data_IF_326046019383
#
_entry.id   IF_326046019383
#
_cell.length_a   1.000
_cell.length_b   1.000
_cell.length_c   1.000
_cell.angle_alpha   90.00
_cell.angle_beta   90.00
_cell.angle_gamma   90.00
#
_symmetry.space_group_name_H-M   'P 1'
#
loop_
_entity.id
_entity.type
_entity.pdbx_description
1 polymer ?
#
# COMPACT_ATOMS: atom_id res chain seq x y z
N UNK A 1 -44.40 -38.79 -56.13
CA UNK A 1 -43.00 -39.40 -56.04
C UNK A 1 -42.09 -38.42 -55.83
N UNK A 2 -42.10 -38.22 -54.35
CA UNK A 2 -40.42 -36.88 -53.96
C UNK A 2 -40.46 -37.63 -53.06
N UNK A 3 -38.78 -37.92 -52.32
CA UNK A 3 -38.29 -38.53 -51.42
C UNK A 3 -37.85 -37.03 -50.51
N UNK A 4 -38.22 -37.21 -49.44
CA UNK A 4 -37.39 -36.20 -48.59
C UNK A 4 -36.09 -36.90 -47.93
N UNK A 5 -35.18 -36.45 -47.89
CA UNK A 5 -34.16 -36.49 -47.17
C UNK A 5 -33.66 -35.48 -46.03
N UNK A 6 -33.94 -36.18 -44.98
CA UNK A 6 -33.84 -35.31 -43.66
C UNK A 6 -32.10 -35.23 -43.24
N UNK A 7 -31.66 -33.94 -43.78
CA UNK A 7 -29.97 -33.42 -43.15
C UNK A 7 -29.93 -33.73 -41.43
N UNK A 8 -29.76 -34.28 -40.55
CA UNK A 8 -29.62 -34.08 -39.49
C UNK A 8 -28.14 -33.24 -39.46
N UNK A 9 -28.32 -31.79 -39.31
CA UNK A 9 -27.20 -31.36 -38.52
C UNK A 9 -26.60 -31.00 -37.41
N UNK A 10 -25.34 -32.38 -36.80
CA UNK A 10 -25.07 -32.08 -35.51
C UNK A 10 -24.76 -31.24 -35.33
N UNK A 11 -25.12 -30.47 -34.54
CA UNK A 11 -24.19 -29.30 -34.01
C UNK A 11 -22.97 -29.69 -32.83
N UNK A 12 -21.91 -29.68 -33.56
CA UNK A 12 -20.97 -30.21 -32.71
C UNK A 12 -20.39 -28.35 -32.09
N UNK A 13 -21.12 -28.67 -30.81
CA UNK A 13 -20.72 -27.61 -29.88
C UNK A 13 -19.08 -27.69 -29.57
N UNK A 14 -18.19 -27.76 -30.35
CA UNK A 14 -16.92 -27.01 -29.77
C UNK A 14 -16.76 -26.26 -28.52
N UNK A 15 -16.31 -27.09 -27.40
CA UNK A 15 -16.40 -26.38 -26.21
C UNK A 15 -14.52 -25.96 -26.04
N UNK A 16 -14.58 -24.58 -26.65
CA UNK A 16 -13.16 -24.04 -27.11
C UNK A 16 -13.08 -23.63 -25.40
N UNK A 17 -12.28 -24.68 -25.13
CA UNK A 17 -11.24 -24.56 -23.63
C UNK A 17 -10.34 -23.11 -23.97
N UNK A 18 -11.20 -21.95 -23.65
CA UNK A 18 -10.15 -20.87 -23.53
C UNK A 18 -9.07 -21.19 -22.41
N UNK A 19 -7.98 -21.78 -22.73
CA UNK A 19 -7.10 -22.24 -22.36
C UNK A 19 -6.33 -20.17 -22.07
N UNK A 20 -6.55 -19.69 -21.03
CA UNK A 20 -5.65 -18.62 -20.75
C UNK A 20 -4.40 -18.82 -20.74
N UNK A 21 -4.13 -18.15 -22.17
CA UNK A 21 -2.79 -17.73 -22.68
C UNK A 21 -2.09 -17.03 -21.40
N UNK A 22 -1.17 -17.45 -20.57
CA UNK A 22 -0.18 -16.88 -19.54
C UNK A 22 0.02 -15.87 -20.45
N UNK A 23 -0.20 -14.59 -19.77
CA UNK A 23 0.70 -13.27 -20.21
C UNK A 23 2.03 -13.75 -20.53
N UNK A 24 2.23 -13.22 -22.15
CA UNK A 24 3.80 -13.74 -22.53
C UNK A 24 4.16 -12.26 -21.29
N UNK A 25 5.24 -12.73 -20.79
CA UNK A 25 5.90 -12.31 -20.15
C UNK A 25 6.89 -10.95 -21.09
N UNK A 26 6.28 -10.11 -20.83
CA UNK A 26 6.82 -8.51 -21.69
C UNK A 26 8.40 -8.49 -21.73
N UNK A 27 9.35 -9.39 -20.49
CA UNK A 27 10.44 -9.32 -20.79
C UNK A 27 10.70 -10.95 -20.70
N UNK A 28 11.14 -11.52 -21.92
CA UNK A 28 11.64 -12.79 -22.15
C UNK A 28 12.93 -12.85 -21.40
N UNK A 29 12.78 -13.92 -19.96
CA UNK A 29 14.14 -13.88 -19.61
C UNK A 29 15.20 -14.23 -20.60
N UNK A 30 14.88 -15.26 -21.33
CA UNK A 30 16.05 -15.93 -22.09
C UNK A 30 16.21 -14.72 -23.33
N UNK A 31 15.79 -14.36 -23.75
CA UNK A 31 16.42 -12.97 -24.73
C UNK A 31 17.46 -12.40 -23.65
N UNK A 32 17.41 -12.30 -22.36
CA UNK A 32 18.12 -11.71 -21.77
C UNK A 32 19.63 -12.77 -21.56
N UNK A 33 19.06 -13.94 -20.81
CA UNK A 33 20.08 -14.70 -20.85
C UNK A 33 21.26 -15.06 -22.33
N UNK A 34 20.20 -14.89 -23.59
CA UNK A 34 21.28 -14.75 -24.57
C UNK A 34 22.00 -13.83 -25.14
N UNK A 35 21.75 -12.45 -25.10
CA UNK A 35 22.44 -11.38 -24.75
C UNK A 35 23.39 -11.33 -24.11
N UNK A 36 23.52 -12.11 -22.41
CA UNK A 36 24.61 -12.47 -21.66
C UNK A 36 25.34 -13.09 -21.94
N UNK A 37 25.58 -14.05 -22.85
CA UNK A 37 26.24 -15.15 -23.47
C UNK A 37 27.09 -14.35 -24.39
N UNK A 38 26.74 -13.28 -25.37
CA UNK A 38 28.02 -12.63 -25.79
C UNK A 38 28.10 -11.64 -25.14
N UNK A 39 29.65 -11.61 -24.28
CA UNK A 39 30.23 -10.41 -23.36
C UNK A 39 29.76 -9.35 -22.40
N UNK A 40 29.81 -10.09 -21.44
CA UNK A 40 29.67 -9.12 -20.21
C UNK A 40 30.39 -8.20 -19.97
N UNK A 41 30.29 -7.39 -20.84
CA UNK A 41 30.68 -5.40 -20.80
C UNK A 41 29.58 -5.04 -19.92
N UNK A 42 30.05 -4.72 -18.84
CA UNK A 42 29.11 -3.85 -17.98
C UNK A 42 29.03 -2.25 -18.35
N UNK A 43 27.61 -2.18 -18.81
CA UNK A 43 27.25 -0.89 -19.37
C UNK A 43 26.84 0.26 -18.43
N UNK A 44 27.17 1.25 -18.11
CA UNK A 44 25.78 2.51 -17.72
C UNK A 44 24.61 2.01 -17.71
N UNK A 45 23.80 2.38 -16.39
CA UNK A 45 22.50 2.03 -16.85
C UNK A 45 21.54 3.01 -17.90
N UNK A 46 20.89 2.96 -18.71
CA UNK A 46 19.99 2.99 -19.38
C UNK A 46 18.91 3.21 -19.11
N UNK A 47 17.69 4.47 -19.80
CA UNK A 47 16.28 4.63 -19.54
C UNK A 47 15.58 2.67 -19.47
N UNK A 48 16.35 2.50 -20.96
CA UNK A 48 15.54 1.14 -21.01
C UNK A 48 15.81 0.16 -19.75
N UNK A 49 16.97 0.32 -19.74
CA UNK A 49 17.44 -0.67 -18.28
C UNK A 49 16.87 -0.46 -17.44
N UNK A 50 16.50 0.74 -16.52
CA UNK A 50 15.78 1.67 -15.59
C UNK A 50 14.43 0.48 -15.77
N UNK A 51 13.72 0.66 -16.98
CA UNK A 51 12.09 -0.13 -17.16
C UNK A 51 12.03 -1.67 -17.23
N UNK A 52 13.40 -2.03 -17.57
CA UNK A 52 13.15 -3.70 -17.35
C UNK A 52 13.06 -3.82 -15.97
N UNK A 53 13.69 -3.10 -14.99
CA UNK A 53 13.66 -3.49 -13.86
C UNK A 53 12.81 -4.06 -12.56
N UNK A 54 12.19 -5.09 -12.23
CA UNK A 54 10.84 -5.78 -11.90
C UNK A 54 10.79 -4.65 -10.18
N UNK A 55 9.37 -4.35 -10.21
CA UNK A 55 9.33 -3.96 -9.24
C UNK A 55 8.67 -4.01 -7.99
N UNK A 56 9.14 -4.82 -6.89
CA UNK A 56 9.06 -5.48 -5.83
C UNK A 56 8.31 -4.79 -4.57
N UNK A 57 7.11 -5.29 -4.34
CA UNK A 57 5.83 -4.76 -3.33
C UNK A 57 6.16 -6.09 -2.46
N UNK A 58 5.98 -6.21 -0.90
CA UNK A 58 5.52 -7.24 -0.10
C UNK A 58 4.32 -6.84 -0.08
N UNK A 59 3.09 -8.01 0.32
CA UNK A 59 2.15 -8.00 0.33
C UNK A 59 1.58 -8.50 1.77
N UNK A 60 2.22 -9.39 2.06
CA UNK A 60 2.36 -9.71 3.69
C UNK A 60 3.39 -11.29 4.05
N UNK A 61 2.86 -11.55 5.52
CA UNK A 61 3.14 -12.75 5.92
C UNK A 61 1.81 -13.18 6.29
N UNK A 62 2.22 -14.76 6.07
CA UNK A 62 1.49 -15.77 6.62
C UNK A 62 1.40 -16.31 8.18
N UNK A 63 0.27 -16.55 8.85
CA UNK A 63 0.09 -16.43 10.25
C UNK A 63 1.64 -16.86 11.41
N UNK A 64 1.40 -17.81 11.24
CA UNK A 64 2.99 -18.85 11.10
C UNK A 64 4.07 -18.41 11.15
N UNK A 65 4.24 -17.20 10.13
CA UNK A 65 5.97 -16.21 9.57
C UNK A 65 6.47 -17.54 8.96
N UNK A 66 6.12 -18.28 8.35
CA UNK A 66 6.76 -18.90 7.48
C UNK A 66 7.13 -18.75 5.66
N UNK A 67 6.04 -17.71 5.44
CA UNK A 67 6.50 -17.48 4.22
C UNK A 67 5.45 -15.87 3.92
N UNK A 68 6.05 -15.74 2.95
CA UNK A 68 5.87 -14.13 2.54
C UNK A 68 5.59 -14.40 0.88
N UNK A 69 4.20 -13.55 1.17
CA UNK A 69 3.70 -12.85 -0.14
C UNK A 69 4.12 -12.15 -0.50
N UNK A 70 4.72 -11.40 -1.70
CA UNK A 70 5.24 -10.35 -2.31
C UNK A 70 5.00 -10.43 -4.04
N UNK A 71 4.59 -9.20 -4.50
CA UNK A 71 4.48 -8.76 -5.79
C UNK A 71 5.67 -8.66 -6.50
N UNK A 72 5.74 -8.13 -7.92
CA UNK A 72 6.87 -7.76 -8.82
C UNK A 72 5.85 -7.77 -10.19
N UNK A 73 5.86 -6.10 -10.51
CA UNK A 73 5.22 -5.49 -11.33
C UNK A 73 6.50 -5.85 -11.78
N UNK A 74 6.04 -5.75 -13.88
CA UNK A 74 6.93 -5.17 -14.83
C UNK A 74 5.81 -4.79 -15.95
N UNK A 75 6.82 -3.72 -16.23
CA UNK A 75 6.23 -2.43 -17.22
C UNK A 75 6.26 -2.97 -19.03
N UNK A 76 5.68 -3.17 -19.83
CA UNK A 76 5.56 -2.18 -21.22
C UNK A 76 5.73 -0.83 -21.61
N UNK A 77 6.97 -0.97 -21.87
CA UNK A 77 6.95 0.65 -23.19
C UNK A 77 6.24 0.41 -23.78
N UNK A 78 5.72 -0.54 -24.84
CA UNK A 78 5.18 -0.54 -26.09
C UNK A 78 3.73 -0.67 -25.56
N UNK A 79 3.23 -1.26 -25.08
CA UNK A 79 1.50 -0.98 -24.26
C UNK A 79 1.23 -0.44 -23.41
N UNK A 80 2.14 0.88 -22.84
CA UNK A 80 2.56 1.53 -21.59
C UNK A 80 1.22 1.18 -20.70
N UNK A 81 1.89 -0.18 -20.02
CA UNK A 81 0.94 -0.68 -19.03
C UNK A 81 2.08 -1.86 -18.30
N UNK A 82 1.38 -2.05 -16.95
CA UNK A 82 2.63 -2.80 -16.38
C UNK A 82 1.34 -4.12 -15.62
N UNK A 83 2.00 -5.18 -15.18
CA UNK A 83 1.03 -5.92 -14.29
C UNK A 83 2.03 -6.63 -13.37
N UNK A 84 1.61 -7.14 -12.38
CA UNK A 84 1.89 -7.72 -11.11
C UNK A 84 1.51 -9.28 -11.40
N UNK A 85 2.07 -9.87 -10.78
CA UNK A 85 2.00 -11.29 -10.08
C UNK A 85 2.28 -11.36 -8.76
N UNK A 86 1.87 -12.39 -7.93
CA UNK A 86 2.06 -12.78 -6.81
C UNK A 86 3.03 -13.77 -6.87
N UNK A 87 3.95 -13.57 -5.96
CA UNK A 87 5.26 -14.81 -5.34
C UNK A 87 5.03 -15.58 -3.87
N UNK A 88 5.30 -16.96 -3.81
CA UNK A 88 5.22 -17.65 -2.58
C UNK A 88 6.26 -17.23 -2.24
N UNK A 89 6.90 -16.70 -1.44
CA UNK A 89 8.69 -17.00 -0.63
C UNK A 89 8.44 -18.13 0.84
N UNK A 90 9.19 -19.08 0.89
CA UNK A 90 9.05 -19.88 1.58
C UNK A 90 10.64 -19.48 2.68
N UNK A 91 9.95 -18.85 4.29
CA UNK A 91 11.27 -18.43 5.21
C UNK A 91 12.19 -19.79 5.62
N UNK A 92 11.57 -21.05 5.82
CA UNK A 92 11.99 -21.90 5.48
C UNK A 92 13.40 -22.58 5.14
N UNK A 93 12.98 -22.64 3.56
CA UNK A 93 13.63 -23.23 2.69
C UNK A 93 14.46 -22.12 1.95
N UNK A 94 14.04 -20.95 1.77
CA UNK A 94 14.30 -20.06 0.52
C UNK A 94 14.42 -19.70 -0.48
N UNK A 95 12.90 -20.72 -0.91
CA UNK A 95 12.49 -20.92 -2.19
C UNK A 95 11.32 -19.90 -2.43
N UNK A 96 11.60 -19.31 -3.49
CA UNK A 96 10.13 -18.61 -4.27
C UNK A 96 9.97 -19.38 -5.51
N UNK A 97 8.31 -19.39 -5.57
CA UNK A 97 7.52 -19.60 -6.58
C UNK A 97 6.47 -18.84 -6.77
N UNK A 98 5.95 -18.84 -8.26
CA UNK A 98 5.12 -17.74 -9.10
C UNK A 98 3.73 -18.30 -8.65
N UNK A 99 3.03 -17.54 -7.49
CA UNK A 99 1.91 -17.79 -6.79
C UNK A 99 0.68 -17.46 -8.07
N UNK A 100 1.09 -16.66 -8.43
CA UNK A 100 -0.44 -16.14 -9.40
C UNK A 100 0.55 -15.76 -10.84
N UNK A 101 -0.52 -15.96 -11.89
CA UNK A 101 -0.37 -15.59 -13.63
C UNK A 101 -2.11 -14.65 -13.94
N UNK A 102 -2.06 -13.72 -14.10
CA UNK A 102 -2.96 -13.08 -14.43
C UNK A 102 -3.09 -11.94 -14.76
N UNK A 103 -3.83 -11.18 -16.30
CA UNK A 103 -3.59 -10.01 -16.83
C UNK A 103 -4.26 -8.97 -15.76
N UNK A 104 -3.10 -8.00 -15.14
CA UNK A 104 -3.36 -7.12 -14.07
C UNK A 104 -2.82 -6.93 -12.91
N UNK A 105 -3.09 -6.52 -12.27
CA UNK A 105 -2.45 -5.73 -10.69
C UNK A 105 -3.32 -6.72 -9.21
N UNK A 106 -2.42 -7.91 -9.38
CA UNK A 106 -2.98 -8.36 -7.89
C UNK A 106 -2.20 -7.63 -6.63
N UNK A 107 -3.07 -7.72 -5.37
CA UNK A 107 -2.95 -7.43 -4.37
C UNK A 107 -3.75 -8.34 -3.17
N UNK A 108 -2.86 -9.01 -2.20
CA UNK A 108 -2.97 -9.61 -1.31
C UNK A 108 -4.11 -8.37 -0.26
N UNK A 109 -5.37 -9.38 -0.38
CA UNK A 109 -6.37 -8.18 0.91
C UNK A 109 -6.30 -9.46 2.19
N UNK A 110 -6.26 -10.53 2.14
CA UNK A 110 -6.02 -11.24 3.14
C UNK A 110 -5.79 -12.64 2.94
N UNK A 111 -4.90 -13.12 4.49
CA UNK A 111 -4.18 -14.57 4.16
C UNK A 111 -4.60 -14.94 5.64
N UNK A 112 -5.24 -16.39 5.22
CA UNK A 112 -6.02 -17.22 6.22
C UNK A 112 -5.09 -17.69 6.76
N UNK A 113 -5.33 -18.59 7.89
CA UNK A 113 -4.70 -19.70 8.96
C UNK A 113 -4.59 -20.94 8.13
N UNK A 114 -5.55 -21.29 7.43
CA UNK A 114 -6.10 -22.47 6.59
C UNK A 114 -4.50 -22.28 5.51
N UNK A 115 -3.98 -21.21 5.24
CA UNK A 115 -3.50 -20.80 3.84
C UNK A 115 -4.36 -20.46 2.67
N UNK A 116 -5.81 -19.79 2.65
CA UNK A 116 -6.17 -19.34 2.05
C UNK A 116 -5.75 -17.86 1.49
N UNK A 117 -5.20 -17.77 0.43
CA UNK A 117 -5.27 -16.42 0.32
C UNK A 117 -6.30 -15.80 -0.71
N UNK A 118 -6.56 -14.75 0.03
CA UNK A 118 -7.46 -13.73 -0.85
C UNK A 118 -6.92 -12.61 -1.05
N UNK A 119 -7.30 -12.03 -2.81
CA UNK A 119 -6.55 -11.34 -3.20
C UNK A 119 -7.44 -10.30 -4.03
N UNK A 120 -7.05 -8.82 -4.49
CA UNK A 120 -7.96 -8.43 -5.32
C UNK A 120 -7.60 -8.60 -7.06
N UNK A 121 -8.00 -8.60 -7.59
CA UNK A 121 -7.68 -9.05 -9.20
C UNK A 121 -8.60 -7.71 -9.98
N UNK A 122 -8.61 -6.89 -10.53
CA UNK A 122 -9.75 -6.31 -11.77
C UNK A 122 -10.81 -5.38 -10.80
N UNK A 123 -10.90 -5.24 -9.52
CA UNK A 123 -11.50 -4.76 -8.64
C UNK A 123 -12.49 -6.32 -8.21
N UNK A 124 -12.28 -6.99 -8.72
CA UNK A 124 -12.92 -8.42 -7.85
C UNK A 124 -11.62 -9.42 -6.78
N UNK A 125 -12.81 -9.78 -6.02
CA UNK A 125 -11.52 -10.81 -4.95
C UNK A 125 -11.75 -12.16 -5.60
N UNK A 126 -10.28 -12.63 -5.50
CA UNK A 126 -10.13 -14.19 -6.06
C UNK A 126 -9.27 -14.50 -4.74
N UNK A 127 -9.79 -16.29 -4.48
CA UNK A 127 -9.01 -17.11 -3.57
C UNK A 127 -8.26 -18.16 -4.36
N UNK A 128 -6.78 -18.69 -3.63
CA UNK A 128 -6.02 -19.44 -3.90
C UNK A 128 -5.14 -19.84 -2.83
N UNK A 129 -4.94 -21.34 -2.93
CA UNK A 129 -4.46 -21.84 -1.58
C UNK A 129 -2.95 -21.88 -1.63
N UNK A 130 -1.74 -21.62 -0.66
CA UNK A 130 -0.70 -21.19 -0.90
C UNK A 130 0.07 -22.57 -1.23
N UNK A 131 -1.16 -23.96 -0.87
CA UNK A 131 -0.31 -24.92 -0.96
C UNK A 131 -0.68 -25.75 -2.35
N UNK A 132 -1.23 -24.98 -3.15
CA UNK A 132 -1.37 -25.66 -4.45
C UNK A 132 -3.47 -25.15 -5.04
N UNK A 133 -3.25 -25.71 -6.28
CA UNK A 133 -4.94 -25.47 -6.59
C UNK A 133 -4.97 -24.49 -7.58
N UNK A 134 -5.88 -24.33 -8.14
CA UNK A 134 -6.76 -23.23 -8.98
C UNK A 134 -6.87 -21.94 -8.25
N UNK A 135 -7.03 -20.91 -8.84
CA UNK A 135 -7.54 -19.57 -8.30
C UNK A 135 -8.77 -19.86 -8.64
N UNK A 136 -9.78 -19.32 -7.36
CA UNK A 136 -11.42 -18.93 -7.61
C UNK A 136 -11.67 -17.81 -7.28
N UNK A 137 -12.38 -17.30 -8.38
CA UNK A 137 -13.51 -15.96 -8.19
C UNK A 137 -14.40 -16.32 -6.91
N UNK A 138 -14.12 -15.06 -6.35
CA UNK A 138 -15.32 -15.31 -5.23
C UNK A 138 -16.69 -14.21 -5.29
N UNK A 139 -15.91 -12.84 -6.21
CA UNK A 139 -16.96 -11.85 -6.69
C UNK A 139 -17.09 -11.49 -7.90
N UNK A 140 -18.27 -11.55 -8.70
CA UNK A 140 -18.37 -10.78 -9.84
C UNK A 140 -19.53 -9.47 -9.41
N UNK A 141 -18.97 -8.29 -9.26
CA UNK A 141 -19.31 -7.23 -8.70
C UNK A 141 -19.39 -5.92 -9.63
N UNK A 142 -20.48 -5.05 -10.38
CA UNK A 142 -20.13 -4.52 -11.28
C UNK A 142 -19.92 -3.18 -10.13
N UNK A 143 -18.38 -2.21 -11.14
CA UNK A 143 -17.72 -1.33 -10.27
C UNK A 143 -16.75 -1.35 -10.03
N UNK A 144 -16.19 -3.08 -9.35
CA UNK A 144 -15.79 -3.23 -8.20
C UNK A 144 -15.39 -3.47 -6.95
N UNK A 145 -14.63 -3.66 -6.36
CA UNK A 145 -14.07 -3.28 -5.08
C UNK A 145 -13.41 -3.00 -4.64
N UNK A 146 -13.11 -1.82 -4.06
CA UNK A 146 -11.60 -1.25 -3.47
C UNK A 146 -11.41 -1.25 -1.68
N UNK A 147 -10.20 -1.30 -1.62
CA UNK A 147 -9.80 -0.73 0.03
C UNK A 147 -10.53 -1.47 0.70
N UNK A 148 -10.70 -3.05 0.33
CA UNK A 148 -11.28 -4.35 1.39
C UNK A 148 -10.89 -4.66 2.11
N UNK A 149 -11.65 -4.65 3.22
CA UNK A 149 -10.90 -5.28 4.62
C UNK A 149 -12.50 -6.33 5.12
N UNK A 150 -12.06 -7.39 5.58
CA UNK A 150 -12.37 -8.45 6.54
C UNK A 150 -12.82 -8.31 7.88
N UNK A 151 -13.99 -8.35 8.82
CA UNK A 151 -13.60 -8.43 9.86
C UNK A 151 -13.20 -9.09 10.35
N UNK A 152 -12.41 -9.66 11.74
CA UNK A 152 -11.87 -10.74 12.34
C UNK A 152 -12.65 -11.59 12.57
N UNK A 153 -13.99 -11.68 12.54
CA UNK A 153 -14.89 -13.01 12.81
C UNK A 153 -15.02 -13.45 11.41
N UNK A 154 -14.45 -12.70 10.14
CA UNK A 154 -14.41 -12.87 9.10
C UNK A 154 -16.70 -12.98 8.36
N UNK A 155 -17.45 -12.54 9.53
CA UNK A 155 -18.64 -12.18 8.76
C UNK A 155 -18.84 -11.15 7.89
N UNK A 156 -18.02 -10.03 8.14
CA UNK A 156 -18.45 -8.76 7.31
C UNK A 156 -17.43 -8.59 6.02
N UNK A 157 -17.47 -7.63 5.98
CA UNK A 157 -16.62 -6.98 4.60
C UNK A 157 -16.80 -5.58 4.40
N UNK A 158 -15.73 -4.63 4.62
CA UNK A 158 -15.54 -3.23 4.61
C UNK A 158 -15.06 -3.17 2.85
N UNK A 159 -15.50 -2.46 2.32
CA UNK A 159 -14.66 -1.77 0.78
C UNK A 159 -15.45 0.08 0.52
N UNK A 160 -14.43 0.91 -0.16
CA UNK A 160 -14.70 1.64 -0.54
C UNK A 160 -15.81 1.71 -1.76
N UNK A 161 -16.56 2.78 -2.26
CA UNK A 161 -17.28 2.45 -3.71
C UNK A 161 -17.20 4.68 -3.81
N UNK A 162 -17.21 4.92 -4.74
CA UNK A 162 -17.50 6.13 -5.12
C UNK A 162 -19.13 6.12 -5.37
N UNK A 163 -19.81 7.25 -4.46
CA UNK A 163 -21.40 7.69 -4.70
C UNK A 163 -21.37 9.13 -4.99
N UNK A 164 -22.18 8.79 -6.39
CA UNK A 164 -23.01 10.52 -6.58
C UNK A 164 -23.66 11.20 -5.62
N UNK A 165 -23.39 12.07 -5.67
CA UNK A 165 -23.59 12.99 -4.38
C UNK A 165 -23.76 14.34 -4.87
N UNK A 166 -23.02 15.11 -5.78
CA UNK A 166 -23.18 16.45 -6.37
C UNK A 166 -23.38 16.73 -7.88
N UNK A 167 -24.43 17.08 -8.02
CA UNK A 167 -24.34 17.06 -9.68
C UNK A 167 -23.31 18.20 -10.26
N UNK A 168 -22.66 17.66 -10.68
CA UNK A 168 -21.85 18.89 -11.55
C UNK A 168 -21.37 18.85 -12.64
N UNK A 169 -21.93 18.11 -13.63
CA UNK A 169 -22.15 17.65 -14.82
C UNK A 169 -23.48 18.74 -15.92
N UNK A 170 -23.30 19.29 -17.07
CA UNK A 170 -23.96 20.61 -17.14
C UNK A 170 -25.55 18.82 -18.10
N UNK A 171 -25.32 17.70 -17.79
CA UNK A 171 -26.09 17.17 -18.18
C UNK A 171 -27.05 16.52 -17.63
N UNK A 172 -26.65 16.33 -15.85
CA UNK A 172 -27.27 16.44 -14.70
C UNK A 172 -28.15 17.60 -14.12
N UNK A 173 -27.58 19.04 -14.86
CA UNK A 173 -27.70 20.41 -14.07
C UNK A 173 -29.08 20.92 -15.04
N UNK A 174 -28.74 20.44 -16.46
CA UNK A 174 -30.06 21.15 -17.39
C UNK A 174 -30.05 20.14 -18.10
N UNK A 175 -31.29 19.55 -17.86
CA UNK A 175 -32.04 18.85 -18.88
C UNK A 175 -32.12 18.84 -20.21
N UNK A 176 -32.43 20.19 -20.85
CA UNK A 176 -32.20 20.55 -21.87
C UNK A 176 -30.84 20.72 -22.77
N UNK A 177 -29.63 20.05 -21.87
CA UNK A 177 -28.63 20.14 -22.62
C UNK A 177 -28.37 18.94 -22.74
N UNK A 178 -28.35 17.74 -23.09
CA UNK A 178 -28.45 16.46 -22.51
C UNK A 178 -26.50 16.63 -23.53
N UNK A 179 -26.12 17.00 -24.38
CA UNK A 179 -25.33 16.90 -25.54
C UNK A 179 -23.77 17.68 -24.85
N UNK A 180 -24.54 18.90 -23.83
CA UNK A 180 -23.07 19.35 -23.10
C UNK A 180 -22.26 18.74 -22.47
N UNK A 181 -21.43 18.75 -23.00
CA UNK A 181 -20.09 17.99 -21.92
C UNK A 181 -19.28 19.03 -20.84
N UNK A 182 -19.88 19.62 -20.56
CA UNK A 182 -19.14 20.87 -19.38
C UNK A 182 -19.26 20.49 -17.91
N UNK A 183 -17.91 20.77 -17.11
CA UNK A 183 -18.75 20.89 -15.29
C UNK A 183 -18.89 22.46 -14.86
N UNK A 184 -19.51 22.32 -13.70
CA UNK A 184 -20.40 23.94 -13.57
C UNK A 184 -19.85 23.18 -12.08
N UNK A 185 -19.13 24.28 -11.65
CA UNK A 185 -18.48 24.35 -10.06
C UNK A 185 -19.09 25.70 -9.01
N UNK A 186 -19.07 26.29 -8.16
CA UNK A 186 -20.19 26.70 -7.19
C UNK A 186 -18.66 27.52 -6.11
N UNK A 187 -17.90 26.74 -6.12
CA UNK A 187 -16.99 26.69 -5.05
C UNK A 187 -15.65 25.90 -5.66
N UNK A 188 -14.23 26.05 -4.07
CA UNK A 188 -13.33 25.27 -4.43
C UNK A 188 -13.42 23.83 -4.61
N UNK A 189 -12.14 22.92 -4.23
CA UNK A 189 -11.73 21.69 -4.21
C UNK A 189 -12.55 20.62 -5.62
N UNK A 190 -12.48 21.60 -7.35
CA UNK A 190 -13.01 20.97 -7.81
C UNK A 190 -11.94 20.45 -8.86
N UNK A 191 -10.96 20.61 -8.80
CA UNK A 191 -9.74 20.13 -9.03
C UNK A 191 -8.63 19.43 -7.69
N UNK A 192 -8.29 18.11 -8.23
CA UNK A 192 -6.91 18.02 -7.52
C UNK A 192 -5.85 17.09 -8.22
N UNK A 193 -4.85 17.93 -8.60
CA UNK A 193 -3.75 17.48 -9.55
C UNK A 193 -4.37 17.90 -11.27
N UNK A 194 -4.32 16.69 -11.97
CA UNK A 194 -5.10 16.58 -12.86
C UNK A 194 -6.39 15.46 -12.94
N UNK A 195 -6.96 15.87 -11.81
CA UNK A 195 -8.33 14.98 -11.86
C UNK A 195 -9.40 16.42 -11.31
N UNK A 196 -10.66 16.43 -12.47
CA UNK A 196 -11.35 17.04 -12.03
C UNK A 196 -12.61 16.39 -10.77
N UNK A 197 -13.22 17.12 -9.97
CA UNK A 197 -14.28 16.46 -8.78
C UNK A 197 -15.44 16.10 -9.90
N UNK A 198 -16.13 15.18 -10.13
CA UNK A 198 -17.02 14.80 -11.35
C UNK A 198 -18.48 14.40 -9.90
N UNK A 199 -18.76 14.93 -8.77
CA UNK A 199 -19.35 14.78 -7.73
C UNK A 199 -19.77 13.80 -7.02
N UNK A 200 -18.96 12.41 -7.17
CA UNK A 200 -18.64 11.00 -6.63
C UNK A 200 -17.65 11.63 -5.12
N UNK A 201 -17.82 10.64 -4.75
CA UNK A 201 -17.59 11.04 -3.49
C UNK A 201 -17.25 9.34 -2.86
N UNK A 202 -15.84 8.98 -2.63
CA UNK A 202 -15.99 7.43 -2.03
C UNK A 202 -16.06 7.61 -0.99
N UNK A 203 -17.20 6.00 -0.26
CA UNK A 203 -17.89 6.17 0.80
C UNK A 203 -17.73 4.76 1.28
N UNK A 204 -17.05 4.42 2.46
CA UNK A 204 -17.13 3.18 3.10
C UNK A 204 -18.11 2.58 2.98
N UNK A 205 -18.49 1.25 2.66
CA UNK A 205 -19.65 0.33 2.96
C UNK A 205 -19.18 -0.99 3.33
N UNK A 206 -19.93 -1.33 4.27
CA UNK A 206 -20.16 -2.69 5.04
C UNK A 206 -21.42 -3.31 4.63
N UNK A 207 -20.79 -4.56 4.26
CA UNK A 207 -22.05 -5.43 3.78
C UNK A 207 -21.31 -7.17 4.48
N UNK A 208 -22.45 -8.03 4.79
CA UNK A 208 -22.64 -9.25 5.43
C UNK A 208 -21.35 -10.29 4.19
N UNK A 209 -20.61 -11.07 5.03
CA UNK A 209 -19.82 -11.85 3.76
C UNK A 209 -19.74 -13.43 4.29
N UNK A 210 -20.21 -14.21 3.13
CA UNK A 210 -20.31 -15.43 3.54
C UNK A 210 -19.86 -16.50 2.34
N UNK A 211 -18.36 -17.06 2.43
CA UNK A 211 -17.86 -17.55 1.37
C UNK A 211 -17.98 -16.85 -0.14
N UNK A 212 -17.49 -15.66 -0.42
CA UNK A 212 -17.83 -14.78 -1.42
C UNK A 212 -19.49 -14.10 -1.67
N UNK A 213 -19.79 -14.81 -1.11
CA UNK A 213 -21.62 -13.72 -1.25
C UNK A 213 -21.51 -12.73 -0.09
N UNK A 214 -21.40 -11.80 -0.87
CA UNK A 214 -21.93 -10.90 -0.26
C UNK A 214 -23.22 -9.80 -0.53
N UNK A 215 -23.61 -9.72 0.87
CA UNK A 215 -25.15 -9.41 1.14
C UNK A 215 -25.27 -7.66 0.65
N UNK A 216 -26.30 -7.29 1.05
CA UNK A 216 -26.92 -5.90 1.42
C UNK A 216 -25.74 -5.35 1.92
N UNK A 217 -25.27 -4.16 0.64
CA UNK A 217 -24.38 -3.48 1.12
C UNK A 217 -24.51 -1.80 1.73
N UNK A 218 -24.22 -1.81 3.01
CA UNK A 218 -24.91 -0.36 3.95
C UNK A 218 -23.39 0.71 3.89
N UNK A 219 -23.90 1.68 2.50
CA UNK A 219 -23.21 3.41 3.02
C UNK A 219 -23.51 3.94 4.10
N UNK A 220 -22.17 3.76 4.72
CA UNK A 220 -21.47 4.49 6.37
C UNK A 220 -21.67 6.18 6.24
N UNK A 221 -21.38 6.88 5.03
CA UNK A 221 -21.47 8.32 4.79
C UNK A 221 -22.66 9.04 4.00
N UNK A 222 -23.92 7.98 4.09
CA UNK A 222 -25.45 7.93 3.06
C UNK A 222 -25.27 9.17 3.24
N UNK A 223 -25.38 9.76 2.15
CA UNK A 223 -25.79 11.44 1.47
C UNK A 223 -25.07 12.38 2.03
N UNK A 224 -23.79 11.81 2.62
CA UNK A 224 -22.38 12.85 2.86
C UNK A 224 -21.83 13.31 1.91
N UNK A 225 -21.29 14.69 1.83
CA UNK A 225 -20.63 15.12 0.60
C UNK A 225 -19.00 15.07 1.08
N UNK A 226 -18.16 13.60 1.58
CA UNK A 226 -17.00 13.70 1.98
C UNK A 226 -16.67 12.40 1.78
N UNK A 227 -15.11 12.21 1.80
CA UNK A 227 -14.40 11.20 1.16
C UNK A 227 -13.82 10.49 2.49
N UNK A 228 -14.06 8.78 2.05
CA UNK A 228 -13.23 8.06 3.16
C UNK A 228 -13.19 6.78 2.56
N UNK A 229 -11.72 6.54 1.66
CA UNK A 229 -10.51 6.80 2.20
C UNK A 229 -10.48 8.95 2.09
N UNK A 230 -9.73 9.49 2.72
CA UNK A 230 -9.53 10.47 2.65
C UNK A 230 -8.87 11.32 0.76
N UNK A 231 -9.21 11.77 0.33
CA UNK A 231 -8.71 12.38 -1.03
C UNK A 231 -7.41 13.52 -0.36
N UNK A 232 -6.20 13.57 -1.01
CA UNK A 232 -6.26 12.45 -1.72
C UNK A 232 -5.00 11.21 -1.70
N UNK A 233 -4.26 11.08 -0.27
CA UNK A 233 -3.50 9.98 0.22
C UNK A 233 -4.28 9.09 0.63
N UNK A 234 -5.49 9.11 1.06
CA UNK A 234 -5.82 7.84 1.67
C UNK A 234 -6.45 6.39 0.95
N UNK A 235 -6.02 5.26 1.71
CA UNK A 235 -6.34 3.90 1.21
C UNK A 235 -6.91 3.35 2.04
N UNK A 236 -6.38 2.18 1.82
CA UNK A 236 -7.43 1.21 2.88
C UNK A 236 -6.59 1.11 4.31
N UNK A 237 -5.55 1.73 4.40
CA UNK A 237 -4.72 1.98 5.66
C UNK A 237 -6.01 3.03 6.55
N UNK A 238 -6.73 3.72 5.59
CA UNK A 238 -7.74 4.86 6.72
C UNK A 238 -9.21 3.76 6.87
N UNK A 239 -9.15 2.50 7.37
CA UNK A 239 -9.85 1.52 7.66
C UNK A 239 -9.64 0.61 8.91
N UNK A 240 -9.99 0.22 9.69
CA UNK A 240 -10.04 -0.90 10.18
C UNK A 240 -11.23 -1.41 10.93
N UNK A 241 -11.09 -2.55 11.52
CA UNK A 241 -12.36 -3.02 12.72
C UNK A 241 -11.92 -3.09 13.67
N UNK A 242 -12.56 -2.70 14.63
CA UNK A 242 -12.12 -3.16 15.51
C UNK A 242 -12.57 -4.90 16.32
N UNK A 243 -11.22 -5.21 17.35
CA UNK A 243 -11.38 -6.75 17.56
C UNK A 243 -12.51 -7.39 17.76
N UNK A 244 -13.43 -6.99 17.75
CA UNK A 244 -14.52 -7.80 18.23
C UNK A 244 -16.10 -7.72 17.28
N UNK A 245 -15.14 -7.55 16.05
CA UNK A 245 -16.29 -6.98 14.75
C UNK A 245 -17.70 -5.97 15.19
N UNK A 246 -17.44 -5.29 15.87
CA UNK A 246 -18.82 -4.72 16.47
C UNK A 246 -18.53 -3.10 15.94
N UNK A 247 -17.70 -2.73 15.30
CA UNK A 247 -17.34 -1.36 14.96
C UNK A 247 -16.13 -1.45 13.65
N UNK A 248 -16.21 -0.21 12.98
CA UNK A 248 -15.50 0.35 11.40
C UNK A 248 -15.10 1.53 12.56
N UNK A 249 -13.64 1.67 12.47
CA UNK A 249 -12.88 2.73 12.14
C UNK A 249 -12.79 3.41 10.62
N UNK A 250 -12.89 4.22 10.65
CA UNK A 250 -12.86 5.00 9.18
C UNK A 250 -11.99 6.44 9.48
N UNK A 251 -10.96 7.18 8.32
CA UNK A 251 -10.75 8.25 8.33
C UNK A 251 -11.38 8.93 7.30
N UNK A 252 -11.99 10.10 7.46
CA UNK A 252 -12.31 11.36 7.31
C UNK A 252 -12.46 12.15 7.48
N UNK A 253 -11.87 13.55 6.45
CA UNK A 253 -12.32 15.11 6.56
C UNK A 253 -13.30 15.60 6.20
N UNK A 254 -14.60 15.50 7.69
CA UNK A 254 -15.80 16.26 7.35
C UNK A 254 -15.80 17.65 7.17
N UNK A 255 -15.07 18.16 5.99
CA UNK A 255 -15.05 19.95 5.44
C UNK A 255 -15.57 19.29 3.71
N UNK A 256 -15.89 20.26 2.84
CA UNK A 256 -16.21 20.74 1.95
C UNK A 256 -16.10 22.18 1.07
N UNK A 257 -15.73 22.33 0.05
CA UNK A 257 -15.99 23.33 -0.49
C UNK A 257 -14.24 24.00 -0.36
N UNK A 258 -14.25 25.13 -0.07
CA UNK A 258 -12.85 26.08 0.36
C UNK A 258 -12.53 25.78 1.52
N UNK A 259 -13.38 24.88 2.91
CA UNK A 259 -12.71 24.34 3.92
C UNK A 259 -12.27 22.89 3.42
N UNK A 260 -12.55 22.02 2.38
CA UNK A 260 -11.77 21.47 2.68
C UNK A 260 -10.66 21.18 1.71
N UNK A 261 -10.33 22.61 0.43
CA UNK A 261 -9.54 22.84 0.57
C UNK A 261 -8.19 23.57 0.32
N UNK A 262 -8.47 23.60 2.33
CA UNK A 262 -7.56 24.72 2.64
C UNK A 262 -7.29 23.86 4.04
N UNK A 263 -7.89 22.85 4.53
CA UNK A 263 -7.67 22.32 5.90
C UNK A 263 -7.05 20.91 5.53
N UNK A 264 -5.82 20.77 6.54
CA UNK A 264 -5.30 18.67 6.44
C UNK A 264 -5.91 18.04 7.63
N UNK A 265 -7.23 18.79 8.32
CA UNK A 265 -7.44 18.08 9.38
C UNK A 265 -8.64 17.53 9.15
N UNK A 266 -8.28 15.40 8.99
CA UNK A 266 -8.64 14.60 9.42
C UNK A 266 -8.82 13.53 10.67
N UNK A 267 -10.10 13.41 10.83
CA UNK A 267 -10.37 12.89 12.36
C UNK A 267 -10.52 11.32 12.12
N UNK A 268 -10.67 10.26 12.94
CA UNK A 268 -10.84 9.12 13.11
C UNK A 268 -12.40 8.64 13.26
N UNK A 269 -12.89 7.96 13.01
CA UNK A 269 -14.44 7.97 13.16
C UNK A 269 -14.85 6.65 13.44
N UNK A 270 -15.26 6.01 14.58
CA UNK A 270 -15.98 5.48 14.90
C UNK A 270 -17.10 4.97 14.66
N UNK A 271 -17.59 3.61 13.86
CA UNK A 271 -19.28 3.35 13.31
C UNK A 271 -19.08 2.26 14.16
N UNK A 272 -20.53 2.22 15.18
CA UNK A 272 -20.78 1.04 16.03
C UNK A 272 -22.16 0.23 14.80
N UNK A 273 -21.72 -0.98 14.63
CA UNK A 273 -22.68 -1.94 13.52
C UNK A 273 -24.27 -2.21 14.69
N UNK A 274 -24.13 -2.05 15.29
CA UNK A 274 -25.03 -2.46 16.46
C UNK A 274 -26.36 -1.03 15.86
N UNK A 275 -26.11 -0.11 16.53
CA UNK A 275 -26.65 1.49 16.25
C UNK A 275 -26.77 2.11 15.52
N UNK A 276 -25.83 1.79 14.68
CA UNK A 276 -25.44 2.82 13.38
C UNK A 276 -24.73 4.29 13.65
N UNK A 277 -24.94 4.23 15.13
CA UNK A 277 -24.01 5.48 15.68
C UNK A 277 -22.71 5.68 15.29
N UNK A 278 -22.14 7.02 15.12
CA UNK A 278 -20.85 6.99 14.28
C UNK A 278 -20.59 8.44 15.67
N UNK A 279 -19.03 8.48 16.03
CA UNK A 279 -18.28 9.11 17.28
C UNK A 279 -16.87 9.29 17.00
N UNK A 280 -16.80 10.68 16.29
CA UNK A 280 -15.14 11.40 16.21
C UNK A 280 -14.17 11.44 17.80
N UNK A 281 -13.36 10.09 17.40
CA UNK A 281 -12.61 9.43 18.58
C UNK A 281 -10.93 10.57 18.74
N UNK A 282 -10.84 11.28 17.36
CA UNK A 282 -9.63 12.29 17.42
C UNK A 282 -10.03 13.54 17.70
N UNK A 283 -11.82 13.93 17.64
CA UNK A 283 -12.29 15.55 17.97
C UNK A 283 -11.02 16.27 18.85
N UNK A 284 -10.84 17.76 18.40
CA UNK A 284 -10.34 18.66 18.68
C UNK A 284 -9.01 18.45 18.32
N UNK A 285 -8.19 17.32 17.87
CA UNK A 285 -7.14 17.51 16.95
C UNK A 285 -7.08 17.67 15.78
N UNK A 286 -5.67 18.84 15.36
CA UNK A 286 -6.48 19.66 14.22
C UNK A 286 -5.51 19.52 13.08
N UNK A 287 -4.81 18.36 12.82
CA UNK A 287 -4.11 18.05 12.12
C UNK A 287 -4.53 16.35 10.73
N UNK A 288 -3.88 15.94 10.13
CA UNK A 288 -3.84 14.79 9.83
C UNK A 288 -4.20 13.84 10.98
N UNK A 289 -5.04 12.97 11.42
CA UNK A 289 -5.01 11.55 12.03
C UNK A 289 -5.51 10.49 11.06
N UNK A 290 -4.99 9.67 11.02
CA UNK A 290 -4.46 9.05 10.47
C UNK A 290 -4.06 7.37 10.27
N UNK A 291 -4.17 6.10 9.29
CA UNK A 291 -3.36 5.05 9.50
C UNK A 291 -4.33 4.33 11.29
N UNK A 292 -5.71 4.04 11.45
CA UNK A 292 -5.53 3.58 12.81
C UNK A 292 -5.46 2.08 12.97
N UNK A 293 -4.77 1.61 14.23
CA UNK A 293 -4.35 0.06 14.05
C UNK A 293 -4.36 -0.06 15.69
N UNK A 294 -5.32 -1.09 15.85
CA UNK A 294 -5.29 -1.81 17.20
C UNK A 294 -4.26 -2.70 17.65
N UNK A 295 -3.31 -2.58 18.80
CA UNK A 295 -2.93 -3.64 19.56
C UNK A 295 -3.43 -5.09 19.32
N UNK A 296 -2.20 -5.54 19.06
CA UNK A 296 -2.45 -7.34 18.99
C UNK A 296 -3.42 -8.08 19.97
N UNK A 297 -3.91 -7.68 21.21
CA UNK A 297 -5.11 -8.04 22.29
C UNK A 297 -6.11 -7.04 22.16
N UNK A 298 -6.47 -5.81 21.47
CA UNK A 298 -7.39 -5.45 20.78
C UNK A 298 -7.24 -4.18 21.69
N UNK A 299 -6.52 -4.27 23.35
CA UNK A 299 -6.16 -3.05 24.26
C UNK A 299 -6.10 -1.73 24.01
N UNK A 300 -5.76 -1.82 23.15
CA UNK A 300 -5.10 -0.20 22.66
C UNK A 300 -5.36 0.19 21.02
N UNK A 301 -5.28 1.22 20.53
CA UNK A 301 -5.56 2.28 19.39
C UNK A 301 -4.50 3.02 19.44
N UNK A 302 -3.89 3.13 17.88
CA UNK A 302 -2.69 3.74 17.49
C UNK A 302 -2.91 4.25 16.08
N UNK A 303 -2.30 5.38 15.73
CA UNK A 303 -2.51 6.06 14.48
C UNK A 303 -1.25 7.07 14.26
N UNK A 304 -1.16 7.55 13.12
CA UNK A 304 -0.18 8.81 12.89
C UNK A 304 -1.29 10.00 12.91
N UNK A 305 -0.12 10.86 13.74
CA UNK A 305 -0.84 12.22 14.19
C UNK A 305 -0.09 13.49 13.48
N UNK A 306 -0.55 14.33 12.91
CA UNK A 306 0.23 15.78 12.84
C UNK A 306 -0.71 16.73 13.45
N UNK A 307 0.40 17.88 14.11
CA UNK A 307 -0.47 18.89 15.27
C UNK A 307 -1.28 19.90 14.39
N UNK A 308 -0.51 20.58 13.14
CA UNK A 308 -1.10 21.73 12.27
C UNK A 308 -2.01 21.78 11.42
N UNK A 309 -3.28 22.43 11.58
CA UNK A 309 -4.01 22.60 10.26
C UNK A 309 -3.64 22.95 9.27
N UNK A 310 -3.55 22.59 8.17
CA UNK A 310 -3.13 23.55 6.93
C UNK A 310 -1.57 23.35 6.66
N UNK A 311 -1.12 22.54 7.46
CA UNK A 311 0.56 22.52 7.57
C UNK A 311 1.18 20.65 7.00
N UNK A 312 1.00 20.95 5.77
CA UNK A 312 1.24 19.16 5.36
C UNK A 312 2.88 18.98 5.67
N UNK A 313 3.89 19.79 6.13
CA UNK A 313 5.39 19.30 6.38
C UNK A 313 5.40 19.15 7.94
N UNK A 314 4.40 19.42 8.46
CA UNK A 314 3.83 18.58 10.00
C UNK A 314 4.59 17.69 10.24
N UNK A 315 5.33 17.11 11.31
CA UNK A 315 6.12 15.73 11.44
C UNK A 315 4.39 14.99 12.00
N UNK A 316 4.72 13.60 11.74
CA UNK A 316 3.91 12.54 11.89
C UNK A 316 4.34 12.31 13.34
N UNK A 317 3.31 11.99 14.78
CA UNK A 317 3.50 11.70 15.86
C UNK A 317 2.87 9.96 15.89
N UNK A 318 3.40 9.42 16.44
CA UNK A 318 2.46 8.13 16.96
C UNK A 318 1.56 8.26 18.24
N UNK A 319 -0.05 8.02 18.24
CA UNK A 319 -0.46 8.40 19.08
C UNK A 319 -1.48 7.09 19.81
N UNK A 320 -1.11 6.88 21.20
CA UNK A 320 -1.81 5.88 21.42
C UNK A 320 -3.13 6.14 22.34
N UNK A 321 -4.11 5.62 22.40
CA UNK A 321 -5.43 5.73 23.25
C UNK A 321 -5.63 4.29 23.56
N UNK A 322 -6.38 4.46 24.74
CA UNK A 322 -7.11 3.67 25.63
C UNK A 322 -8.43 3.68 25.20
N UNK A 323 -9.30 2.54 24.19
CA UNK A 323 -10.41 3.00 23.34
C UNK A 323 -11.43 2.94 25.03
N UNK A 324 -11.40 2.55 25.99
CA UNK A 324 -12.80 2.34 27.34
C UNK A 324 -12.41 3.43 27.70
N UNK A 325 -11.31 4.07 27.94
CA UNK A 325 -11.50 5.46 28.99
C UNK A 325 -11.24 7.10 27.92
N UNK A 326 -10.97 6.62 26.60
CA UNK A 326 -10.34 7.28 25.74
C UNK A 326 -9.15 8.21 25.87
N UNK A 327 -8.90 7.97 26.83
CA UNK A 327 -7.38 8.70 27.32
C UNK A 327 -6.50 8.18 26.22
N UNK A 328 -5.82 9.46 25.66
CA UNK A 328 -4.82 9.53 24.78
C UNK A 328 -3.27 9.69 25.16
N UNK A 329 -2.34 9.16 24.29
CA UNK A 329 -0.60 9.52 25.03
C UNK A 329 -0.04 10.38 23.79
N UNK A 330 0.44 10.94 23.14
CA UNK A 330 1.51 11.20 21.98
C UNK A 330 3.22 10.09 22.33
N UNK A 331 3.03 9.23 22.16
CA UNK A 331 4.46 8.80 21.91
C UNK A 331 6.08 9.11 21.81
N UNK A 332 5.60 10.07 20.92
CA UNK A 332 6.81 10.58 20.17
C UNK A 332 6.69 12.20 20.19
N UNK A 333 6.08 12.73 20.98
CA UNK A 333 6.14 14.22 21.27
C UNK A 333 7.20 14.63 21.86
N UNK A 334 8.11 14.25 22.44
CA UNK A 334 9.57 14.56 22.62
C UNK A 334 10.65 14.31 21.84
N UNK A 335 10.30 13.81 20.51
CA UNK A 335 11.11 13.19 19.43
C UNK A 335 11.16 14.57 18.12
N UNK A 336 12.26 15.09 17.72
CA UNK A 336 12.22 15.73 16.05
C UNK A 336 11.84 14.72 14.98
N UNK A 337 11.75 13.94 15.00
CA UNK A 337 11.65 13.01 13.99
C UNK A 337 10.19 13.02 13.71
N UNK A 338 10.11 12.32 12.21
CA UNK A 338 8.42 12.17 11.41
C UNK A 338 8.87 10.68 11.19
N UNK A 339 7.37 9.90 11.70
CA UNK A 339 6.79 8.54 11.68
C UNK A 339 6.71 8.70 9.90
N UNK A 340 7.20 7.82 9.49
CA UNK A 340 6.39 7.69 8.11
C UNK A 340 5.64 6.47 8.27
N UNK A 341 5.37 5.02 8.58
CA UNK A 341 4.36 3.86 8.85
C UNK A 341 4.86 3.48 10.25
N UNK A 342 4.32 2.55 10.56
CA UNK A 342 3.96 1.89 12.02
C UNK A 342 3.62 0.31 11.87
N UNK A 343 3.98 -0.51 12.51
CA UNK A 343 3.35 -1.81 12.88
C UNK A 343 3.99 -2.22 14.58
N UNK A 344 2.91 -2.67 14.89
CA UNK A 344 2.94 -3.09 16.11
C UNK A 344 3.80 -4.70 16.18
N UNK A 345 4.55 -4.77 17.48
CA UNK A 345 4.71 -6.39 17.71
C UNK A 345 4.22 -7.15 18.27
N UNK A 346 4.27 -8.35 17.67
CA UNK A 346 3.46 -9.59 18.05
C UNK A 346 3.21 -10.01 19.48
N UNK A 347 3.99 -9.41 20.44
CA UNK A 347 3.69 -9.42 21.93
C UNK A 347 2.61 -8.01 22.51
N UNK A 348 2.35 -7.07 21.43
CA UNK A 348 1.96 -5.89 21.95
C UNK A 348 2.67 -5.06 22.69
N UNK A 349 4.00 -5.34 23.36
CA UNK A 349 5.37 -4.44 23.54
C UNK A 349 5.71 -3.42 23.08
N UNK A 350 5.86 -3.34 21.86
CA UNK A 350 6.49 -2.37 21.26
C UNK A 350 6.03 -2.09 20.07
N UNK A 351 6.25 -0.59 19.24
CA UNK A 351 5.56 -0.04 17.76
C UNK A 351 6.78 -0.17 17.11
N UNK A 352 6.79 -1.02 16.01
CA UNK A 352 8.31 -0.37 15.17
C UNK A 352 7.63 0.38 14.31
N UNK A 353 8.93 1.27 13.57
CA UNK A 353 8.22 2.13 12.52
C UNK A 353 9.55 2.34 12.22
N UNK A 354 9.46 3.21 11.04
CA UNK A 354 10.28 3.52 9.98
C UNK A 354 10.13 5.25 10.01
N UNK A 355 11.19 5.88 10.04
CA UNK A 355 11.79 7.58 9.56
C UNK A 355 12.74 8.17 8.80
N UNK A 356 12.48 9.10 8.59
CA UNK A 356 13.55 9.74 8.01
C UNK A 356 14.75 10.07 8.90
N UNK A 357 16.09 9.77 8.62
CA UNK A 357 17.35 9.95 9.72
C UNK A 357 18.61 10.22 8.54
N UNK A 358 19.75 11.31 8.52
CA UNK A 358 20.24 12.07 8.23
C UNK A 358 20.19 11.50 6.47
N UNK A 359 19.77 11.79 5.84
CA UNK A 359 19.29 11.38 4.41
C UNK A 359 19.27 10.07 4.11
N UNK A 360 18.92 8.80 5.24
CA UNK A 360 18.03 7.69 4.92
C UNK A 360 16.96 7.24 5.60
N UNK A 361 16.44 6.73 5.37
CA UNK A 361 15.51 6.05 6.26
C UNK A 361 15.51 4.55 6.58
N UNK A 362 15.21 5.03 8.05
CA UNK A 362 16.03 3.90 9.37
C UNK A 362 14.87 3.61 9.81
N UNK A 363 15.09 2.12 10.74
CA UNK A 363 14.14 1.48 11.61
C UNK A 363 13.95 1.58 12.97
N UNK A 364 12.97 1.84 13.60
CA UNK A 364 13.09 2.79 15.15
C UNK A 364 12.25 1.90 15.65
N UNK A 365 11.91 1.70 17.29
CA UNK A 365 11.48 1.04 18.05
C UNK A 365 11.15 2.16 19.36
N UNK A 366 10.35 2.15 19.83
CA UNK A 366 9.02 2.47 21.06
C UNK A 366 8.86 1.39 22.02
N UNK A 367 8.99 1.54 23.64
CA UNK A 367 7.67 0.26 24.24
C UNK A 367 6.51 1.30 24.64
N UNK A 368 5.79 0.41 24.47
CA UNK A 368 4.45 0.89 24.63
C UNK A 368 3.81 0.74 26.18
N UNK A 369 3.73 1.90 26.95
CA UNK A 369 3.83 1.85 27.85
C UNK A 369 2.62 1.07 28.90
N UNK A 370 2.28 0.32 29.58
CA UNK A 370 1.43 -0.27 30.27
C UNK A 370 0.40 0.64 30.78
N UNK A 371 0.49 1.37 31.00
CA UNK A 371 -0.59 3.06 31.73
C UNK A 371 -0.04 4.30 30.72
N UNK A 372 -0.90 4.65 29.99
CA UNK A 372 -0.78 6.49 29.51
C UNK A 372 -0.68 7.56 30.39
N UNK A 373 -0.45 7.36 31.73
CA UNK A 373 -0.36 8.13 32.88
C UNK A 373 1.27 7.93 32.98
N UNK A 374 2.17 8.65 32.57
CA UNK A 374 3.67 8.35 32.39
C UNK A 374 3.85 9.58 32.81
N UNK A 375 5.11 9.04 33.93
CA UNK A 375 6.16 10.80 34.07
C UNK A 375 7.06 11.35 33.36
N UNK A 376 7.72 10.04 32.23
CA UNK A 376 8.53 10.46 31.02
C UNK A 376 7.87 9.08 29.76
N UNK A 377 7.80 9.98 28.81
CA UNK A 377 8.05 9.05 27.60
C UNK A 377 8.94 8.06 27.43
N UNK A 378 8.61 6.88 27.01
CA UNK A 378 9.47 5.89 26.31
C UNK A 378 10.51 6.15 25.67
N UNK A 379 12.01 6.06 25.46
CA UNK A 379 12.78 6.11 24.77
C UNK A 379 12.72 5.39 23.06
N UNK A 380 13.14 6.27 22.39
CA UNK A 380 12.66 6.06 20.73
C UNK A 380 14.12 5.30 21.07
N UNK A 381 13.97 4.09 20.28
CA UNK A 381 15.40 3.46 19.84
C UNK A 381 15.68 3.13 18.09
N UNK A 382 16.82 3.66 17.67
CA UNK A 382 17.24 3.41 15.93
C UNK A 382 17.81 2.12 16.36
N UNK A 383 17.30 1.54 15.27
CA UNK A 383 17.52 -0.13 15.80
C UNK A 383 18.55 -0.72 14.21
N UNK A 384 18.06 0.18 13.38
CA UNK A 384 18.84 0.04 11.93
C UNK A 384 19.86 1.66 11.40
N UNK A 385 20.95 1.06 11.19
CA UNK A 385 22.02 1.95 10.69
C UNK A 385 22.91 1.50 9.33
N UNK A 386 22.63 2.41 7.88
CA UNK A 386 23.18 2.04 6.65
C UNK A 386 22.57 3.14 5.79
N UNK A 387 23.43 2.85 4.53
CA UNK A 387 23.47 3.87 3.30
C UNK A 387 22.00 2.85 2.46
N UNK A 388 21.49 2.59 3.18
CA UNK A 388 19.81 2.37 2.68
C UNK A 388 18.66 2.81 3.12
N UNK A 389 17.57 2.93 2.72
CA UNK A 389 16.09 3.27 2.89
C UNK A 389 14.98 2.08 3.37
N UNK A 390 14.62 1.62 4.26
CA UNK A 390 13.61 0.66 4.23
C UNK A 390 12.34 1.47 3.79
N UNK A 391 12.05 0.95 3.35
CA UNK A 391 10.42 1.81 2.23
C UNK A 391 9.34 1.08 3.28
N UNK A 392 9.20 -0.15 3.96
CA UNK A 392 8.13 -0.70 4.75
C UNK A 392 8.28 -1.47 5.56
N UNK A 393 7.49 -2.10 6.65
CA UNK A 393 7.68 -3.01 7.64
C UNK A 393 6.65 -3.76 7.07
N UNK A 394 6.69 -5.64 6.67
CA UNK A 394 5.98 -6.32 6.64
C UNK A 394 5.30 -7.14 7.59
N UNK A 395 6.16 -7.26 8.86
CA UNK A 395 5.39 -7.30 10.16
C UNK A 395 6.87 -8.58 10.90
N UNK A 396 6.60 -8.64 11.98
CA UNK A 396 7.31 -9.66 13.01
C UNK A 396 7.18 -11.07 12.40
N UNK A 397 8.61 -11.73 12.28
CA UNK A 397 8.87 -13.33 12.36
C UNK A 397 9.17 -13.39 14.03
N UNK A 398 10.07 -14.72 14.25
CA UNK A 398 11.03 -15.27 15.65
C UNK A 398 11.78 -13.99 15.55
N UNK A 399 12.71 -14.16 14.19
CA UNK A 399 14.45 -13.87 14.22
C UNK A 399 14.23 -12.32 13.94
N UNK A 400 13.68 -11.52 13.61
CA UNK A 400 13.46 -9.90 12.97
C UNK A 400 12.15 -9.71 12.75
N UNK A 401 12.30 -8.57 11.42
CA UNK A 401 11.38 -7.73 11.11
C UNK A 401 11.40 -8.40 9.51
N UNK A 402 10.25 -8.60 8.49
CA UNK A 402 10.33 -8.79 7.40
C UNK A 402 10.03 -7.10 6.94
N UNK A 403 11.28 -6.56 5.77
CA UNK A 403 10.52 -5.05 5.13
C UNK A 403 11.16 -5.31 3.98
N UNK A 404 10.72 -4.56 3.19
CA UNK A 404 10.98 -3.79 2.19
C UNK A 404 12.50 -2.83 2.03
N UNK A 405 13.13 -3.17 1.39
CA UNK A 405 14.15 -1.93 1.45
C UNK A 405 15.11 -1.71 -0.14
N UNK A 406 15.62 -0.31 -0.18
CA UNK A 406 16.24 0.17 -1.46
C UNK A 406 17.29 1.02 -1.00
N UNK A 407 18.42 0.93 -2.20
CA UNK A 407 19.65 1.82 -2.08
C UNK A 407 19.45 2.97 -3.61
N UNK A 408 20.60 3.79 -3.38
CA UNK A 408 20.55 4.38 -4.25
C UNK A 408 20.81 3.58 -5.57
N UNK A 409 21.44 2.66 -5.54
CA UNK A 409 22.10 1.74 -6.53
C UNK A 409 20.83 0.66 -7.16
N UNK A 410 20.06 0.18 -6.45
CA UNK A 410 19.33 -0.96 -6.33
C UNK A 410 17.41 -0.78 -5.68
N UNK A 411 17.00 -0.99 -7.17
CA UNK A 411 15.44 -0.76 -6.79
C UNK A 411 14.95 -2.07 -5.19
N UNK A 412 13.97 -1.70 -5.08
CA UNK A 412 13.59 -2.41 -3.79
C UNK A 412 13.13 -3.83 -4.07
N UNK A 413 13.79 -4.44 -3.13
CA UNK A 413 13.89 -5.80 -2.20
C UNK A 413 13.05 -5.95 -1.58
N UNK A 414 12.84 -7.21 -0.79
CA UNK A 414 12.26 -7.65 0.29
C UNK A 414 13.28 -8.50 1.13
N UNK A 415 13.83 -7.76 2.29
CA UNK A 415 14.66 -8.46 3.72
C UNK A 415 14.29 -8.73 4.76
N UNK A 416 15.06 -9.78 5.86
CA UNK A 416 14.83 -9.87 6.86
C UNK A 416 15.89 -8.82 7.69
N UNK A 417 15.12 -8.16 8.21
CA UNK A 417 16.17 -7.37 9.23
C UNK A 417 16.58 -8.10 10.78
N UNK A 418 17.41 -8.86 11.00
CA UNK A 418 17.23 -10.05 11.92
C UNK A 418 18.09 -9.03 13.60
N UNK A 419 16.77 -9.24 14.23
CA UNK A 419 17.09 -8.89 15.63
C UNK A 419 18.67 -8.72 16.19
N UNK A 420 18.92 -10.21 16.18
CA UNK A 420 20.64 -10.74 16.52
C UNK A 420 21.67 -9.96 15.86
N UNK A 421 21.77 -9.75 14.83
CA UNK A 421 23.04 -9.52 14.03
C UNK A 421 22.97 -7.47 13.52
N UNK A 422 21.31 -7.16 14.24
CA UNK A 422 21.13 -5.83 13.15
C UNK A 422 21.19 -5.38 11.60
N UNK A 423 21.45 -6.88 10.90
CA UNK A 423 21.64 -6.40 9.30
C UNK A 423 20.44 -7.02 8.83
N UNK A 424 20.31 -6.78 7.11
CA UNK A 424 19.50 -6.84 6.39
C UNK A 424 19.97 -8.08 5.98
N UNK A 425 19.14 -9.15 5.69
CA UNK A 425 19.57 -10.50 4.76
C UNK A 425 18.46 -10.55 3.54
N UNK A 426 18.57 -10.31 2.74
CA UNK A 426 17.86 -10.51 1.24
C UNK A 426 17.54 -11.63 1.11
N UNK A 427 15.97 -11.53 1.15
CA UNK A 427 14.73 -12.83 0.28
C UNK A 427 14.58 -13.08 -0.36
N UNK A 428 14.77 -11.80 -1.49
CA UNK A 428 14.19 -11.86 -2.84
C UNK A 428 15.39 -11.38 -3.68
N UNK A 429 15.71 -11.19 -5.06
CA UNK A 429 16.85 -11.02 -5.98
C UNK A 429 16.25 -10.73 -7.07
N UNK A 430 15.35 -10.39 -7.03
CA UNK A 430 14.47 -10.15 -8.51
C UNK A 430 14.81 -9.64 -10.01
N UNK A 431 16.18 -8.69 -9.20
CA UNK A 431 16.62 -7.73 -10.31
C UNK A 431 18.09 -8.19 -10.54
N UNK A 432 18.65 -9.33 -9.77
CA UNK A 432 20.15 -9.19 -9.96
C UNK A 432 20.90 -9.57 -10.71
N UNK A 433 20.62 -10.07 -11.67
CA UNK A 433 20.78 -10.44 -13.23
C UNK A 433 21.20 -9.27 -14.42
N UNK A 434 20.25 -8.46 -13.74
CA UNK A 434 20.22 -6.88 -14.39
C UNK A 434 21.17 -6.46 -14.28
N UNK A 435 21.36 -6.13 -12.82
CA UNK A 435 22.35 -5.19 -12.36
C UNK A 435 23.74 -5.98 -12.27
N UNK A 436 23.82 -6.96 -12.52
CA UNK A 436 25.44 -7.76 -13.19
C UNK A 436 25.36 -7.06 -13.88
N UNK A 437 24.93 -7.01 -15.15
CA UNK A 437 25.07 -5.97 -16.55
C UNK A 437 25.34 -4.34 -16.35
N UNK A 438 25.50 -3.82 -14.99
CA UNK A 438 25.53 -2.57 -15.12
C UNK A 438 26.64 -2.26 -14.11
N UNK A 439 27.34 -1.43 -14.73
CA UNK A 439 28.35 -0.58 -14.33
C UNK A 439 28.18 0.10 -12.84
N UNK A 440 29.12 -0.64 -11.84
CA UNK A 440 28.87 -0.11 -10.27
C UNK A 440 28.87 1.49 -10.69
N UNK A 441 28.40 2.02 -9.31
CA UNK A 441 28.75 3.62 -9.06
C UNK A 441 29.17 4.09 -7.75
N UNK A 442 29.75 4.42 -7.56
CA UNK A 442 30.40 5.41 -6.27
C UNK A 442 29.24 6.25 -5.69
N UNK A 443 28.79 6.17 -4.32
CA UNK A 443 27.83 6.84 -3.98
C UNK A 443 28.65 7.21 -2.38
N UNK A 444 28.36 8.86 -2.18
CA UNK A 444 29.25 9.42 -1.07
C UNK A 444 28.57 10.40 -0.44
N UNK A 445 28.37 9.85 1.11
CA UNK A 445 27.25 10.84 1.63
C UNK A 445 28.70 12.27 2.00
N UNK A 446 28.24 13.67 2.11
CA UNK A 446 28.80 14.79 2.35
C UNK A 446 28.18 15.44 3.53
N UNK A 447 28.98 16.46 4.25
CA UNK A 447 28.28 16.92 5.40
C UNK A 447 29.53 19.08 5.00
N UNK A 448 28.18 19.65 4.15
CA UNK A 448 28.93 20.97 4.04
C UNK A 448 27.83 21.70 4.97
N UNK A 449 29.47 22.68 5.61
CA UNK A 449 28.13 24.07 6.43
C UNK A 449 27.73 25.19 5.61
N UNK A 450 26.54 25.52 6.00
CA UNK A 450 25.70 26.35 5.53
C UNK A 450 26.45 28.03 6.08
N UNK A 451 25.62 28.98 5.54
CA UNK A 451 26.29 30.11 5.60
C UNK A 451 25.82 30.66 7.24
N UNK A 452 24.57 29.92 7.78
CA UNK A 452 23.90 30.10 9.00
C UNK A 452 24.56 29.31 10.56
N UNK A 453 25.85 28.33 9.90
CA UNK A 453 26.56 27.24 10.77
C UNK A 453 25.91 25.54 11.03
N UNK A 454 24.65 25.79 10.10
CA UNK A 454 23.94 24.39 10.22
C UNK A 454 24.79 23.25 9.34
N UNK A 455 24.54 22.29 9.36
CA UNK A 455 25.18 21.12 8.84
C UNK A 455 24.15 20.93 7.30
N UNK A 456 24.66 21.01 6.37
CA UNK A 456 23.59 20.32 5.13
C UNK A 456 24.59 18.71 4.79
N UNK A 457 23.61 18.21 5.02
CA UNK A 457 23.74 16.89 4.54
C UNK A 457 22.98 17.19 2.96
N UNK A 458 24.76 16.38 2.48
CA UNK A 458 23.87 16.04 0.94
C UNK A 458 24.72 14.20 0.46
N UNK A 459 24.10 13.93 -0.54
CA UNK A 459 24.85 12.84 -1.35
C UNK A 459 25.54 12.69 -2.73
N UNK A 460 26.36 12.44 -3.18
CA UNK A 460 27.12 12.61 -4.17
C UNK A 460 27.23 11.32 -4.96
N UNK A 461 26.12 11.50 -5.97
CA UNK A 461 26.31 9.93 -6.97
C UNK A 461 27.77 10.41 -7.76
N UNK A 462 28.51 9.15 -8.25
CA UNK A 462 29.10 9.69 -9.44
C UNK A 462 28.99 8.82 -10.78
N UNK A 463 29.64 9.25 -11.47
CA UNK A 463 29.47 8.41 -13.30
C UNK A 463 30.13 7.40 -12.68
N UNK A 464 30.04 6.49 -13.86
CA UNK A 464 30.51 5.29 -13.63
C UNK A 464 31.65 4.98 -14.26
N UNK A 465 33.27 5.03 -13.67
CA UNK A 465 34.94 5.16 -14.04
C UNK A 465 34.95 6.84 -13.76
N UNK A 466 34.42 7.05 -12.58
CA UNK A 466 34.92 8.53 -12.84
C UNK A 466 36.31 8.70 -12.41
N UNK A 467 36.98 9.47 -13.18
CA UNK A 467 38.45 10.43 -12.96
C UNK A 467 38.44 11.83 -12.49
N UNK A 468 38.81 11.85 -11.15
CA UNK A 468 39.17 13.19 -10.20
C UNK A 468 39.86 13.93 -11.17
N UNK A 469 40.23 13.69 -11.74
CA UNK A 469 41.19 14.08 -12.73
C UNK A 469 40.62 15.48 -13.98
N UNK A 470 39.24 14.87 -14.09
CA UNK A 470 38.28 15.37 -14.97
C UNK A 470 37.25 16.06 -14.90
N UNK A 471 36.50 17.18 -15.54
CA UNK A 471 35.54 18.30 -15.24
C UNK A 471 34.27 17.13 -15.21
N UNK A 472 33.31 17.18 -14.45
CA UNK A 472 32.18 16.26 -15.06
C UNK A 472 30.63 17.68 -14.70
N UNK A 473 29.44 17.82 -15.60
CA UNK A 473 28.99 18.42 -15.64
C UNK A 473 27.89 17.47 -14.66
N UNK A 474 27.32 18.67 -13.53
CA UNK A 474 26.78 18.44 -12.38
C UNK A 474 25.43 19.17 -12.22
N UNK A 475 24.36 17.75 -11.99
CA UNK A 475 23.35 18.18 -11.80
C UNK A 475 22.88 18.13 -9.94
N UNK A 476 21.88 19.39 -9.48
CA UNK A 476 21.36 19.45 -8.33
C UNK A 476 20.22 19.12 -8.29
#
# INVERSE_FOLDING_TARGET
MYRNSILACVLMLSQSTFAQRAPERIIDKSLITEKMQETLTQQPMSAETLWKLGRVSAEGLTQDGKALLYGVSYYSLEENKSEKDLHLFSLETGVSTQFTRGEGGESVVKIESNGDVIYSLKGQLWKKNINGGDAVQLTDIDGGLENVKFSPDGKYILFSKAVLIKKYHSADKYEDLPKSNVYVYDNLDYRHWDTFNDGRFNHPFRASYDNGKIGEAKDILEGEPFYSPQMPFGGAEDYAWSPDSKSILYVCKKKFGVDYAVSTNTDIYRYDLTNGNTNNLTGGMTGYDTNPVFSPDGTRLTWLSMKTDGYEADKNDVVLMDPTSGQKLNLTAHWDGTVSSFVWSKDGKKIYFIAPTKGTIQLFSIKVPQNLNVRSLPVIEQISTGQFDVTGIVGETTDGLVVTSTTMKRAAEVFLYRFKTKQLQPLTTVNDDIYATIKDTKVESRITKASDGLDLFSWVIYPPDFDPNKKYPTLL
#
